data_IF_209037537194
#
_entry.id   IF_209037537194
#
_cell.length_a   1.000
_cell.length_b   1.000
_cell.length_c   1.000
_cell.angle_alpha   90.00
_cell.angle_beta   90.00
_cell.angle_gamma   90.00
#
_symmetry.space_group_name_H-M   'P 1'
#
loop_
_entity.id
_entity.type
_entity.pdbx_description
1 polymer ?
#
# COMPACT_ATOMS: atom_id res chain seq x y z
N UNK A 1 -16.49 -17.05 10.86
CA UNK A 1 -16.70 -15.80 11.36
C UNK A 1 -15.89 -15.52 13.21
N UNK A 2 -15.05 -14.42 13.05
CA UNK A 2 -14.48 -14.53 14.50
C UNK A 2 -12.83 -14.77 14.99
N UNK A 3 -11.98 -13.75 14.23
CA UNK A 3 -10.11 -14.04 14.15
C UNK A 3 -9.91 -12.48 14.83
N UNK A 4 -10.99 -12.09 15.90
CA UNK A 4 -10.38 -10.70 16.29
C UNK A 4 -11.08 -11.12 17.85
N UNK A 5 -11.30 -12.23 18.64
CA UNK A 5 -11.14 -12.31 20.10
C UNK A 5 -9.55 -12.21 21.05
N UNK A 6 -9.02 -10.84 20.74
CA UNK A 6 -7.64 -10.40 21.06
C UNK A 6 -8.40 -9.88 22.29
N UNK A 7 -6.95 -9.25 23.34
CA UNK A 7 -6.77 -9.26 24.47
C UNK A 7 -7.75 -8.06 24.67
N UNK A 8 -8.82 -8.04 26.04
CA UNK A 8 -9.78 -6.95 26.20
C UNK A 8 -8.76 -6.20 26.55
N UNK A 9 -8.08 -4.40 26.07
CA UNK A 9 -7.57 -3.53 27.07
C UNK A 9 -8.47 -2.51 27.33
N UNK A 10 -8.29 -2.20 28.61
CA UNK A 10 -9.25 -1.87 29.49
C UNK A 10 -8.63 0.29 28.85
N UNK A 11 -9.01 0.82 28.08
CA UNK A 11 -8.96 2.01 27.97
C UNK A 11 -9.23 3.31 28.73
N UNK A 12 -8.50 4.26 29.51
CA UNK A 12 -9.11 5.49 30.05
C UNK A 12 -8.85 6.88 29.27
N UNK A 13 -10.08 6.92 29.03
CA UNK A 13 -10.62 8.07 27.80
C UNK A 13 -11.48 8.85 29.05
N UNK A 14 -11.01 10.27 28.31
CA UNK A 14 -11.88 11.32 28.68
C UNK A 14 -13.52 11.32 28.40
N UNK A 15 -14.18 11.96 29.02
CA UNK A 15 -15.76 11.73 29.18
C UNK A 15 -15.96 12.13 27.40
N UNK A 16 -15.66 13.60 27.13
CA UNK A 16 -15.88 13.94 25.63
C UNK A 16 -15.20 13.48 24.54
N UNK A 17 -14.01 12.57 24.71
CA UNK A 17 -13.58 11.10 23.80
C UNK A 17 -14.38 10.24 23.84
N UNK A 18 -14.96 9.77 24.43
CA UNK A 18 -15.27 8.57 24.67
C UNK A 18 -17.25 8.98 23.82
N UNK A 19 -17.41 10.15 23.97
CA UNK A 19 -19.28 10.72 23.15
C UNK A 19 -18.73 10.68 22.08
N UNK A 20 -17.35 11.54 21.69
CA UNK A 20 -16.93 11.64 20.10
C UNK A 20 -16.92 10.38 19.39
N UNK A 21 -16.13 8.97 20.37
CA UNK A 21 -16.23 8.01 19.34
C UNK A 21 -17.81 7.54 19.36
N UNK A 22 -19.06 7.66 20.23
CA UNK A 22 -20.05 6.71 20.18
C UNK A 22 -20.45 7.19 19.18
N UNK A 23 -20.77 8.64 19.06
CA UNK A 23 -21.34 9.65 18.00
C UNK A 23 -20.83 9.32 16.62
N UNK A 24 -19.35 8.60 16.63
CA UNK A 24 -19.07 8.19 15.30
C UNK A 24 -19.12 6.84 14.74
N UNK A 25 -18.76 5.86 15.57
CA UNK A 25 -19.46 4.73 15.67
C UNK A 25 -21.32 4.05 15.14
N UNK A 26 -21.74 5.30 15.61
CA UNK A 26 -23.49 5.38 15.11
C UNK A 26 -23.66 6.02 13.56
N UNK A 27 -22.57 6.67 13.27
CA UNK A 27 -22.32 7.42 11.90
C UNK A 27 -22.22 6.87 11.06
N UNK A 28 -21.15 5.71 11.58
CA UNK A 28 -20.19 4.55 10.40
C UNK A 28 -21.21 2.95 10.65
N UNK A 29 -22.46 3.13 11.38
CA UNK A 29 -22.88 1.34 11.54
C UNK A 29 -22.03 0.75 12.31
N UNK A 30 -20.89 0.88 12.89
CA UNK A 30 -19.67 -0.30 13.73
C UNK A 30 -19.85 -0.19 15.30
N UNK A 31 -19.53 -1.05 15.69
CA UNK A 31 -19.24 -0.56 17.34
C UNK A 31 -18.82 0.24 17.78
N UNK A 32 -18.85 1.02 18.77
CA UNK A 32 -17.41 1.91 19.79
C UNK A 32 -16.16 0.93 19.52
N UNK A 33 -15.79 -0.30 19.68
CA UNK A 33 -14.42 -1.05 20.00
C UNK A 33 -14.28 -0.86 18.14
N UNK A 34 -14.72 -1.46 17.70
CA UNK A 34 -14.36 -1.25 16.12
C UNK A 34 -14.13 0.16 15.33
N UNK A 35 -15.08 1.11 15.94
CA UNK A 35 -14.63 2.96 15.78
C UNK A 35 -13.14 3.05 16.46
N UNK A 36 -12.73 2.68 17.85
CA UNK A 36 -11.55 2.56 18.60
C UNK A 36 -10.12 2.09 17.35
N UNK A 37 -10.46 0.66 16.84
CA UNK A 37 -9.48 0.10 16.48
C UNK A 37 -9.10 0.62 15.19
N UNK A 38 -10.09 0.82 14.25
CA UNK A 38 -10.11 1.52 12.52
C UNK A 38 -9.37 2.60 13.18
N UNK A 39 -10.06 3.89 13.98
CA UNK A 39 -9.23 5.16 14.15
C UNK A 39 -7.87 5.10 14.56
N UNK A 40 -7.09 4.31 15.82
CA UNK A 40 -6.03 3.77 15.56
C UNK A 40 -5.49 3.34 14.50
N UNK A 41 -5.56 2.65 13.96
CA UNK A 41 -5.32 2.28 12.64
C UNK A 41 -5.21 3.01 11.65
N UNK A 42 -6.23 3.57 11.55
CA UNK A 42 -5.68 5.03 10.24
C UNK A 42 -4.93 6.04 10.52
N UNK A 43 -4.56 6.07 12.36
CA UNK A 43 -3.18 6.71 12.66
C UNK A 43 -1.89 6.53 12.79
N UNK A 44 -1.97 4.81 12.33
CA UNK A 44 -0.44 4.38 12.49
C UNK A 44 -0.48 4.41 10.61
N UNK A 45 -1.50 4.10 9.94
CA UNK A 45 -1.02 4.42 8.35
C UNK A 45 -1.03 5.96 7.95
N UNK A 46 -1.26 7.11 8.58
CA UNK A 46 -0.69 8.46 8.12
C UNK A 46 0.64 8.53 8.87
N UNK A 47 1.14 7.85 10.25
CA UNK A 47 2.52 8.12 10.42
C UNK A 47 3.61 7.68 9.44
N UNK A 48 3.02 6.62 8.81
CA UNK A 48 4.14 5.98 7.86
C UNK A 48 3.74 6.60 6.56
N UNK A 49 2.72 7.33 6.49
CA UNK A 49 2.49 7.85 4.88
C UNK A 49 2.94 9.93 5.49
N UNK A 50 3.37 10.05 6.65
CA UNK A 50 4.12 11.36 7.00
C UNK A 50 5.73 11.23 7.05
N UNK A 51 6.65 10.49 7.22
CA UNK A 51 7.84 10.08 6.42
C UNK A 51 7.38 10.71 4.68
N UNK A 52 8.15 12.51 4.08
CA UNK A 52 7.49 12.55 2.90
C UNK A 52 7.78 11.63 2.08
N UNK A 53 7.11 11.55 0.86
CA UNK A 53 7.16 11.22 0.13
C UNK A 53 8.42 11.29 -0.69
N UNK A 54 9.66 10.84 -0.29
CA UNK A 54 11.07 10.14 -1.08
C UNK A 54 10.47 9.24 -2.03
N UNK A 55 9.78 10.07 -2.62
CA UNK A 55 10.21 8.71 -4.05
C UNK A 55 11.66 8.68 -4.31
N UNK A 56 11.94 7.68 -4.31
CA UNK A 56 13.08 6.93 -3.94
C UNK A 56 13.30 6.47 -5.40
N UNK A 57 14.09 6.88 -5.91
CA UNK A 57 14.16 6.75 -7.20
C UNK A 57 15.18 5.90 -7.90
N UNK A 58 15.30 4.38 -8.39
CA UNK A 58 15.95 3.66 -8.88
C UNK A 58 16.81 4.04 -10.55
N UNK A 59 17.45 4.24 -10.89
CA UNK A 59 17.66 3.79 -12.02
C UNK A 59 18.27 2.93 -12.70
N UNK A 60 17.68 2.15 -13.51
CA UNK A 60 18.44 0.46 -14.23
C UNK A 60 19.08 0.79 -15.27
N UNK A 61 20.14 0.41 -15.80
CA UNK A 61 20.82 0.11 -16.92
C UNK A 61 20.31 -1.20 -17.59
N UNK A 62 19.40 -1.50 -18.81
CA UNK A 62 18.58 -2.74 -19.13
C UNK A 62 19.78 -2.50 -20.42
N UNK A 63 20.04 -4.07 -20.39
CA UNK A 63 20.87 -4.88 -21.50
C UNK A 63 20.74 -4.24 -23.14
N UNK A 64 19.48 -3.74 -23.18
CA UNK A 64 18.96 -3.27 -24.71
C UNK A 64 18.94 -1.72 -24.75
N UNK A 65 19.79 -1.35 -24.01
CA UNK A 65 20.54 -0.07 -24.11
C UNK A 65 19.12 0.69 -23.52
N UNK A 66 18.02 0.51 -22.75
CA UNK A 66 17.05 1.31 -22.61
C UNK A 66 17.48 1.31 -21.03
N UNK A 67 17.09 2.87 -19.95
CA UNK A 67 16.72 2.96 -19.06
C UNK A 67 15.70 3.08 -18.22
N UNK A 68 15.49 2.04 -17.20
CA UNK A 68 14.39 1.79 -16.34
C UNK A 68 14.38 2.42 -15.44
N UNK A 69 13.32 3.40 -15.12
CA UNK A 69 13.52 4.41 -14.11
C UNK A 69 12.46 3.66 -13.27
N UNK A 70 12.51 3.48 -11.65
CA UNK A 70 11.59 2.64 -10.83
C UNK A 70 11.24 3.63 -9.72
N UNK A 71 9.92 3.64 -9.62
CA UNK A 71 9.92 4.76 -7.71
C UNK A 71 8.75 4.55 -7.62
N UNK A 72 8.43 4.89 -6.18
CA UNK A 72 7.25 4.88 -5.42
C UNK A 72 6.99 4.34 -4.03
N UNK A 73 6.15 4.20 -3.06
CA UNK A 73 5.92 4.29 -1.66
C UNK A 73 6.96 2.46 -1.40
N UNK A 74 6.54 1.58 -1.93
CA UNK A 74 7.37 0.57 -2.12
C UNK A 74 8.10 0.04 -2.35
N UNK A 75 9.17 1.03 -2.87
CA UNK A 75 10.32 0.61 -3.64
C UNK A 75 11.58 -0.20 -3.26
N UNK A 76 11.53 0.35 -1.85
CA UNK A 76 12.30 -0.29 -0.64
C UNK A 76 12.25 -1.53 0.53
N UNK A 77 10.25 -1.80 0.21
CA UNK A 77 10.21 -2.93 0.53
C UNK A 77 10.01 -4.12 -0.25
N UNK A 78 10.04 -4.29 -1.35
CA UNK A 78 9.95 -4.60 -2.62
C UNK A 78 10.98 -5.08 -3.10
N UNK A 79 11.70 -6.73 -2.39
CA UNK A 79 13.38 -6.71 -3.34
C UNK A 79 13.09 -7.69 -4.75
N UNK A 80 12.95 -7.01 -5.58
CA UNK A 80 12.55 -7.39 -6.95
C UNK A 80 13.82 -7.84 -8.32
N UNK A 81 14.24 -8.35 -8.89
CA UNK A 81 14.60 -8.47 -9.86
C UNK A 81 14.29 -7.33 -11.05
N UNK A 82 14.36 -6.00 -10.89
CA UNK A 82 14.06 -5.04 -12.01
C UNK A 82 14.92 -5.40 -13.30
N UNK A 83 15.81 -5.70 -13.55
CA UNK A 83 16.77 -6.15 -14.57
C UNK A 83 16.40 -6.67 -15.86
N UNK A 84 14.66 -7.59 -15.48
CA UNK A 84 14.30 -8.96 -16.44
C UNK A 84 13.32 -8.03 -17.18
N UNK A 85 12.52 -8.87 -18.21
CA UNK A 85 11.34 -8.47 -18.97
C UNK A 85 10.19 -7.69 -17.84
N UNK A 86 9.41 -6.71 -18.74
CA UNK A 86 8.20 -6.00 -18.14
C UNK A 86 6.85 -7.14 -18.20
N UNK A 87 7.03 -7.87 -18.90
CA UNK A 87 5.77 -8.89 -18.39
C UNK A 87 6.08 -10.29 -17.31
N UNK A 88 7.83 -10.24 -17.13
CA UNK A 88 7.78 -11.00 -15.66
C UNK A 88 7.80 -10.55 -15.01
N UNK A 89 8.46 -9.12 -14.71
CA UNK A 89 8.62 -7.76 -13.69
C UNK A 89 7.40 -7.62 -13.54
N UNK A 90 6.03 -7.58 -13.86
CA UNK A 90 4.60 -7.93 -13.91
C UNK A 90 3.86 -8.92 -12.92
N UNK A 91 4.52 -10.17 -13.09
CA UNK A 91 4.34 -10.97 -12.43
C UNK A 91 4.44 -11.24 -11.19
N UNK A 92 5.88 -10.65 -10.88
CA UNK A 92 6.56 -10.62 -9.73
C UNK A 92 6.18 -9.71 -8.51
N UNK A 93 5.62 -8.68 -9.51
CA UNK A 93 5.17 -7.28 -8.51
C UNK A 93 3.89 -7.75 -8.02
N UNK A 94 3.10 -8.54 -8.83
CA UNK A 94 1.84 -9.04 -8.65
C UNK A 94 1.81 -10.09 -7.36
N UNK A 95 2.50 -11.34 -7.28
CA UNK A 95 3.00 -12.01 -6.54
C UNK A 95 3.76 -11.29 -5.36
N UNK A 96 4.42 -10.39 -5.54
CA UNK A 96 5.28 -10.15 -4.35
C UNK A 96 4.13 -8.89 -3.14
N UNK A 97 2.82 -8.42 -4.41
CA UNK A 97 1.92 -7.74 -3.73
C UNK A 97 1.20 -8.36 -2.79
N UNK A 98 0.55 -9.77 -3.35
CA UNK A 98 0.00 -10.76 -2.73
C UNK A 98 0.56 -11.04 -1.32
N UNK A 99 1.40 -11.93 -1.43
CA UNK A 99 2.59 -11.75 -0.34
C UNK A 99 2.46 -10.63 0.82
N UNK A 100 3.06 -9.71 0.14
CA UNK A 100 2.76 -8.38 1.34
C UNK A 100 1.27 -8.33 1.98
N UNK A 101 0.37 -8.45 1.16
CA UNK A 101 -0.88 -8.07 1.89
C UNK A 101 -1.31 -9.00 2.93
N UNK A 102 -0.68 -10.35 2.65
CA UNK A 102 -1.16 -11.59 3.35
C UNK A 102 -0.10 -11.42 4.86
N UNK A 103 1.03 -11.44 5.01
CA UNK A 103 2.12 -10.90 6.11
C UNK A 103 2.13 -10.23 6.84
N UNK A 104 1.30 -9.05 6.77
CA UNK A 104 0.89 -8.38 8.26
C UNK A 104 -0.67 -8.12 8.49
N UNK A 105 -1.21 -7.90 9.72
CA UNK A 105 -2.33 -7.27 9.89
C UNK A 105 -2.25 -5.78 9.31
N UNK A 106 -1.27 -5.33 9.55
CA UNK A 106 -1.64 -3.75 9.08
C UNK A 106 -1.46 -4.22 7.70
N UNK A 107 -0.61 -4.69 6.92
CA UNK A 107 -0.76 -4.82 5.52
C UNK A 107 -1.73 -5.21 4.86
N UNK A 108 -2.81 -6.09 5.30
CA UNK A 108 -3.95 -6.37 4.76
C UNK A 108 -4.63 -5.00 5.27
N UNK A 109 -4.99 -4.20 6.35
CA UNK A 109 -5.12 -2.94 6.33
C UNK A 109 -5.02 -2.05 5.13
N UNK A 110 -3.67 -1.97 4.88
CA UNK A 110 -3.59 -1.03 3.59
C UNK A 110 -4.15 -1.45 2.28
N UNK A 111 -4.36 -2.46 2.33
CA UNK A 111 -5.10 -3.32 1.13
C UNK A 111 -6.59 -3.11 1.40
N UNK A 112 -7.01 -2.61 2.12
CA UNK A 112 -8.54 -2.70 2.65
C UNK A 112 -9.06 -1.81 2.13
N UNK A 113 -10.60 -2.10 1.23
CA UNK A 113 -11.49 -1.67 0.67
C UNK A 113 -10.28 -0.94 -1.13
N UNK A 114 -9.43 -1.86 -1.41
CA UNK A 114 -8.72 -1.60 -2.64
C UNK A 114 -8.63 -2.97 -3.33
N UNK A 115 -9.22 -2.59 -4.58
CA UNK A 115 -8.63 -3.75 -5.87
C UNK A 115 -7.33 -3.61 -6.35
N UNK A 116 -6.53 -3.90 -5.70
CA UNK A 116 -5.05 -4.05 -5.72
C UNK A 116 -4.57 -4.53 -7.33
N UNK A 117 -4.38 -4.19 -8.49
CA UNK A 117 -4.31 -4.33 -9.63
C UNK A 117 -2.76 -3.80 -10.15
N UNK A 118 -2.24 -4.95 -10.62
CA UNK A 118 -0.66 -4.30 -11.69
C UNK A 118 -0.81 -4.20 -13.32
N UNK A 119 -1.13 -3.08 -13.15
CA UNK A 119 -1.20 -2.47 -14.78
C UNK A 119 -0.25 -2.23 -15.96
N UNK A 120 -0.09 -2.87 -16.88
CA UNK A 120 1.10 -2.52 -17.54
C UNK A 120 1.05 -2.24 -19.26
N UNK A 121 1.52 -1.22 -19.25
CA UNK A 121 1.61 -0.66 -20.62
C UNK A 121 2.41 -1.49 -21.66
N UNK A 122 2.25 -0.38 -22.63
CA UNK A 122 3.42 -0.75 -23.63
C UNK A 122 5.17 -0.57 -22.91
N UNK A 123 5.35 0.56 -22.22
CA UNK A 123 6.36 0.42 -21.65
C UNK A 123 6.76 0.80 -20.16
N UNK A 124 5.60 0.64 -19.49
CA UNK A 124 5.37 1.51 -18.30
C UNK A 124 4.44 0.16 -17.45
N UNK A 125 4.67 -0.01 -16.13
CA UNK A 125 3.95 -0.89 -14.72
C UNK A 125 3.92 0.16 -14.15
N UNK A 126 2.06 0.36 -13.71
CA UNK A 126 2.10 0.94 -12.60
C UNK A 126 0.97 -0.12 -11.39
N UNK A 127 0.81 0.15 -10.51
CA UNK A 127 0.29 -0.29 -9.11
C UNK A 127 -1.03 0.44 -9.09
N UNK A 128 -2.07 0.43 -9.40
CA UNK A 128 -3.09 0.71 -9.61
C UNK A 128 -4.66 0.33 -8.60
N UNK A 129 -5.45 1.55 -7.94
CA UNK A 129 -6.75 1.01 -7.36
C UNK A 129 -7.98 0.68 -8.87
N UNK A 130 -8.74 -0.47 -8.64
CA UNK A 130 -9.72 -0.90 -9.70
C UNK A 130 -9.31 -0.66 -11.09
N UNK A 131 -8.25 -0.75 -11.82
CA UNK A 131 -7.52 -0.28 -12.99
C UNK A 131 -7.29 0.73 -13.18
N UNK A 132 -7.77 2.02 -12.89
CA UNK A 132 -7.79 2.78 -13.34
C UNK A 132 -6.73 4.38 -12.83
N UNK A 133 -7.12 4.00 -10.82
CA UNK A 133 -6.28 5.15 -10.40
C UNK A 133 -4.86 4.83 -9.81
N UNK A 134 -3.62 5.08 -10.65
CA UNK A 134 -2.41 5.06 -9.52
C UNK A 134 -2.36 5.03 -8.36
N UNK A 135 -1.82 4.26 -7.50
CA UNK A 135 -1.53 4.45 -5.96
C UNK A 135 -0.60 4.78 -5.58
N UNK A 136 0.90 5.13 -6.49
CA UNK A 136 1.89 5.25 -5.91
C UNK A 136 2.98 4.81 -5.33
N UNK A 137 2.37 3.40 -5.37
CA UNK A 137 2.91 2.21 -4.73
C UNK A 137 4.19 1.53 -5.42
N UNK A 138 3.84 1.46 -6.42
CA UNK A 138 5.15 0.96 -7.41
C UNK A 138 5.42 2.02 -8.91
N UNK A 139 6.09 2.34 -9.57
CA UNK A 139 5.88 2.40 -10.79
C UNK A 139 7.59 2.35 -11.59
N UNK A 140 7.12 1.93 -12.51
CA UNK A 140 7.84 0.92 -13.50
C UNK A 140 8.30 1.96 -14.37
N UNK A 141 9.22 2.54 -15.40
CA UNK A 141 8.51 3.28 -17.04
C UNK A 141 10.14 2.37 -17.42
N UNK A 142 10.16 2.15 -18.64
CA UNK A 142 11.10 2.05 -19.59
C UNK A 142 11.68 3.33 -20.76
N UNK A 143 12.43 3.74 -20.55
CA UNK A 143 13.22 4.94 -21.25
C UNK A 143 14.12 4.57 -21.99
N UNK A 144 14.05 4.99 -23.61
CA UNK A 144 14.81 4.82 -24.35
C UNK A 144 15.82 6.29 -23.77
N UNK A 145 16.96 5.70 -23.77
CA UNK A 145 18.69 6.30 -23.27
C UNK A 145 19.06 7.05 -25.16
N UNK A 146 18.39 8.68 -25.11
CA UNK A 146 19.08 9.55 -25.72
C UNK A 146 20.70 9.70 -25.55
N UNK A 147 21.59 8.97 -26.50
CA UNK A 147 22.71 9.43 -26.32
C UNK A 147 22.97 10.74 -27.12
#
# INVERSE_FOLDING_TARGET
>A
MGKHLGVAYNLRLPPELKDKIAVSAKELNRSMNADIVARLEESFLRNESSAPASSDVKIIHLKNGKKRVVYGKLLNTLDLDYTQELSALQNDIHLSLEVLSGSSFWNSLKFFNKDVLVFKGDNHIDVVDNGKRSLGWLVVEDHYAST
#
